data_IF_000260485323
#
_entry.id   IF_000260485323
#
_cell.length_a   1.000
_cell.length_b   1.000
_cell.length_c   1.000
_cell.angle_alpha   90.00
_cell.angle_beta   90.00
_cell.angle_gamma   90.00
#
_symmetry.space_group_name_H-M   'P 1'
#
loop_
_entity.id
_entity.type
_entity.pdbx_description
1 polymer ?
#
# COMPACT_ATOMS: atom_id res chain seq x y z
N UNK A 1 -7.93 18.36 17.29
CA UNK A 1 -9.07 17.35 17.92
C UNK A 1 -8.50 16.38 18.74
N UNK A 2 -8.12 16.61 20.22
CA UNK A 2 -7.90 15.22 20.78
C UNK A 2 -7.98 13.81 20.79
N UNK A 3 -6.69 12.86 19.98
CA UNK A 3 -7.61 11.61 20.05
C UNK A 3 -7.92 11.43 21.10
N UNK A 4 -8.91 10.63 20.94
CA UNK A 4 -9.35 9.67 22.42
C UNK A 4 -8.27 8.45 22.64
N UNK A 5 -7.73 8.18 23.66
CA UNK A 5 -7.49 6.90 23.92
C UNK A 5 -7.12 5.70 23.08
N UNK A 6 -8.44 5.22 22.95
CA UNK A 6 -8.54 4.25 22.41
C UNK A 6 -8.55 4.29 20.59
N UNK A 7 -8.83 5.37 20.58
CA UNK A 7 -8.45 5.69 18.63
C UNK A 7 -7.04 5.58 18.97
N UNK A 8 -6.11 6.19 19.69
CA UNK A 8 -4.83 6.21 19.82
C UNK A 8 -4.11 4.87 19.64
N UNK A 9 -4.51 3.53 20.80
CA UNK A 9 -3.94 2.26 20.70
C UNK A 9 -4.68 1.84 19.45
N UNK A 10 -5.69 1.76 18.36
CA UNK A 10 -5.92 1.32 17.47
C UNK A 10 -4.58 1.60 16.65
N UNK A 11 -4.74 2.81 16.47
CA UNK A 11 -3.43 3.43 15.31
C UNK A 11 -2.08 3.14 15.31
N UNK A 12 -1.99 2.93 17.49
CA UNK A 12 -0.61 2.35 17.78
C UNK A 12 -0.49 0.83 16.99
N UNK A 13 -1.38 -0.24 17.39
CA UNK A 13 -1.59 -1.53 16.96
C UNK A 13 -1.25 -1.58 15.33
N UNK A 14 -2.16 -0.74 14.61
CA UNK A 14 -1.98 -0.93 13.32
C UNK A 14 -0.69 -0.60 12.55
N UNK A 15 -0.06 0.68 13.20
CA UNK A 15 1.72 0.28 12.66
C UNK A 15 2.09 -0.58 13.15
N UNK A 16 2.20 -1.30 13.81
CA UNK A 16 2.77 -2.42 14.42
C UNK A 16 3.25 -3.24 13.48
N UNK A 17 1.99 -3.66 13.17
CA UNK A 17 1.70 -4.85 11.89
C UNK A 17 1.80 -4.57 10.67
N UNK A 18 1.65 -3.38 10.15
CA UNK A 18 1.63 -2.98 8.62
C UNK A 18 3.31 -2.79 8.32
N UNK A 19 3.02 -3.09 6.97
CA UNK A 19 4.42 -3.47 6.08
C UNK A 19 5.14 -2.89 4.96
N UNK A 20 4.05 -2.04 5.05
CA UNK A 20 3.94 -1.45 3.48
C UNK A 20 4.46 -0.04 3.55
N UNK A 21 4.04 1.15 4.32
CA UNK A 21 4.05 2.67 4.22
C UNK A 21 4.84 2.82 5.61
N UNK A 22 4.94 2.16 6.92
CA UNK A 22 4.83 2.72 8.04
C UNK A 22 6.40 2.86 8.21
N UNK A 23 7.19 2.10 7.83
CA UNK A 23 8.86 2.71 8.23
C UNK A 23 9.31 3.99 7.48
N UNK A 24 8.30 4.45 6.55
CA UNK A 24 9.12 5.55 5.48
C UNK A 24 8.48 7.12 6.41
N UNK A 25 7.36 6.84 7.36
CA UNK A 25 7.06 7.57 8.13
C UNK A 25 7.58 8.21 9.20
N UNK A 26 9.18 7.48 9.47
CA UNK A 26 10.31 8.56 10.07
C UNK A 26 11.35 8.51 9.56
N UNK A 27 11.18 8.73 7.79
CA UNK A 27 12.17 9.33 7.35
C UNK A 27 12.13 10.98 7.23
N UNK A 28 13.34 11.54 7.02
CA UNK A 28 13.19 12.86 7.07
C UNK A 28 12.39 13.37 5.93
N UNK A 29 12.05 14.13 6.12
CA UNK A 29 10.71 15.20 5.33
C UNK A 29 9.46 14.26 4.40
N UNK A 30 9.23 12.89 4.91
CA UNK A 30 8.75 12.30 4.17
C UNK A 30 7.48 12.99 3.83
N UNK A 31 6.65 13.58 4.66
CA UNK A 31 5.44 14.78 5.03
C UNK A 31 5.52 15.38 3.72
N UNK A 32 6.58 15.74 2.29
CA UNK A 32 6.89 16.33 1.71
C UNK A 32 7.16 15.25 0.49
N UNK A 33 7.00 14.52 0.46
CA UNK A 33 7.42 13.24 -0.35
C UNK A 33 5.72 13.11 -1.54
N UNK A 34 6.04 12.68 -2.76
CA UNK A 34 5.12 12.37 -3.55
C UNK A 34 4.47 10.94 -2.98
N UNK A 35 3.23 10.82 -3.46
CA UNK A 35 2.65 9.81 -3.08
C UNK A 35 2.58 8.39 -4.48
N UNK A 36 3.51 7.54 -3.68
CA UNK A 36 3.57 6.70 -4.55
C UNK A 36 2.93 5.69 -4.45
N UNK A 37 2.93 4.06 -4.75
CA UNK A 37 2.56 3.01 -4.94
C UNK A 37 3.11 2.07 -4.23
N UNK A 38 3.02 1.68 -3.04
CA UNK A 38 4.15 0.51 -2.10
C UNK A 38 3.37 -1.20 -2.39
N UNK A 39 4.42 -1.53 -3.14
CA UNK A 39 3.58 -2.88 -3.19
C UNK A 39 4.85 -4.04 -2.54
N UNK A 40 4.27 -5.11 -1.79
CA UNK A 40 4.75 -6.39 -1.17
C UNK A 40 4.66 -7.65 -1.82
N UNK A 41 5.60 -8.36 -2.51
CA UNK A 41 5.89 -9.26 -3.48
C UNK A 41 4.14 -10.41 -2.79
N UNK A 42 3.47 -10.38 -1.66
CA UNK A 42 3.22 -11.44 -1.08
C UNK A 42 1.41 -10.52 -1.03
N UNK A 43 1.19 -9.62 -0.82
CA UNK A 43 0.41 -8.97 -0.90
C UNK A 43 -0.78 -8.52 -2.08
N UNK A 44 -1.59 -9.08 -2.56
CA UNK A 44 -2.99 -8.60 -3.19
C UNK A 44 -2.89 -7.05 -3.79
N UNK A 45 -2.72 -5.82 -2.83
CA UNK A 45 -2.90 -5.03 -2.77
C UNK A 45 -2.26 -4.17 -2.42
N UNK A 46 -1.54 -3.24 -2.89
CA UNK A 46 -0.86 -2.21 -3.00
C UNK A 46 -0.97 -0.85 -2.41
N UNK A 47 -0.78 -0.43 -1.21
CA UNK A 47 -1.11 0.88 -0.40
C UNK A 47 -0.41 2.31 -0.90
N UNK A 48 -1.13 3.20 -1.41
CA UNK A 48 -0.52 4.55 -1.51
C UNK A 48 -0.48 5.14 -0.51
N UNK A 49 1.22 5.73 -0.11
CA UNK A 49 1.43 6.50 0.84
C UNK A 49 3.11 7.06 -0.14
N UNK A 50 3.07 8.60 1.02
CA UNK A 50 4.25 8.81 0.60
C UNK A 50 6.01 8.14 0.73
N UNK A 51 6.02 7.89 -0.21
CA UNK A 51 7.96 7.10 -1.20
C UNK A 51 8.90 8.06 -1.27
N UNK A 52 10.28 7.82 -1.41
CA UNK A 52 11.37 8.84 -2.23
C UNK A 52 11.09 8.72 -3.58
N UNK A 53 11.32 9.41 -3.98
CA UNK A 53 10.84 9.57 -5.41
C UNK A 53 12.33 9.15 -5.92
N UNK A 54 12.28 8.46 -6.68
CA UNK A 54 13.21 7.15 -7.59
C UNK A 54 13.12 7.64 -9.40
N UNK A 55 14.61 7.44 -9.76
CA UNK A 55 14.77 7.87 -11.54
C UNK A 55 13.92 6.86 -12.08
N UNK A 56 13.62 5.97 -12.04
CA UNK A 56 12.85 4.65 -12.53
C UNK A 56 11.45 4.75 -12.34
N UNK A 57 10.55 4.06 -13.23
CA UNK A 57 9.08 4.25 -13.06
C UNK A 57 8.87 3.27 -12.04
N UNK A 58 9.64 2.18 -11.56
CA UNK A 58 9.55 0.88 -10.76
C UNK A 58 10.86 0.90 -9.85
N UNK A 59 10.89 1.00 -8.59
CA UNK A 59 11.78 1.53 -7.67
C UNK A 59 11.76 0.01 -6.62
N UNK A 60 12.63 -0.65 -6.01
CA UNK A 60 12.63 -1.71 -5.56
C UNK A 60 13.80 -1.46 -4.32
N UNK A 61 12.98 -2.22 -2.75
CA UNK A 61 14.04 -2.20 -1.52
C UNK A 61 14.18 -3.66 -1.47
N UNK A 62 15.38 -4.08 -0.64
CA UNK A 62 16.19 -5.17 -0.82
C UNK A 62 15.25 -5.37 0.40
N UNK A 63 14.69 -6.49 1.07
CA UNK A 63 14.01 -7.40 2.13
C UNK A 63 14.93 -7.37 3.18
N UNK A 64 16.15 -6.84 3.34
CA UNK A 64 16.91 -7.40 4.55
C UNK A 64 17.35 -5.90 5.10
N UNK A 65 17.47 -4.80 3.85
CA UNK A 65 16.80 -2.93 3.70
C UNK A 65 15.75 -2.95 4.32
N UNK A 66 14.35 -3.47 3.49
CA UNK A 66 13.18 -2.80 4.08
C UNK A 66 12.85 -4.43 5.62
N UNK A 67 13.61 -4.66 6.25
CA UNK A 67 13.27 -5.23 7.29
C UNK A 67 13.96 -4.38 8.66
N UNK A 68 15.02 -4.42 8.21
CA UNK A 68 16.12 -3.25 9.12
C UNK A 68 15.11 -1.73 9.76
N UNK A 69 14.59 -1.61 7.63
CA UNK A 69 13.43 0.17 8.45
C UNK A 69 12.46 -0.24 9.18
N UNK A 70 11.13 -1.37 9.25
CA UNK A 70 10.73 -1.96 9.79
C UNK A 70 10.86 -1.59 11.42
N UNK A 71 12.04 -3.23 11.63
CA UNK A 71 12.22 -2.79 12.61
C UNK A 71 12.79 -1.81 13.68
N UNK A 72 13.16 -0.74 13.41
CA UNK A 72 13.81 0.91 13.47
C UNK A 72 12.30 1.09 14.13
N UNK A 73 11.58 1.01 13.06
CA UNK A 73 9.92 1.89 13.50
C UNK A 73 9.33 1.38 14.40
N UNK A 74 8.95 -0.29 14.07
CA UNK A 74 8.32 -0.61 15.38
C UNK A 74 9.13 -0.61 17.04
N UNK A 75 10.43 -0.50 16.79
CA UNK A 75 11.49 -0.07 17.96
C UNK A 75 10.64 1.22 18.27
N UNK A 76 10.73 2.26 17.69
CA UNK A 76 11.09 3.81 18.34
C UNK A 76 9.31 4.02 18.86
N UNK A 77 8.31 3.69 17.89
CA UNK A 77 6.71 3.49 18.66
C UNK A 77 6.22 2.66 19.62
N UNK A 78 7.58 1.77 19.99
CA UNK A 78 7.38 0.95 21.26
C UNK A 78 6.22 -0.22 21.18
N UNK A 79 6.61 -0.66 20.22
CA UNK A 79 5.88 -2.32 19.41
C UNK A 79 6.09 -3.34 20.07
N UNK A 80 5.40 -4.63 20.54
CA UNK A 80 5.89 -5.72 21.15
C UNK A 80 7.02 -6.67 20.23
N UNK A 81 7.52 -7.51 21.02
CA UNK A 81 8.58 -7.99 21.03
C UNK A 81 8.09 -8.95 19.92
N UNK A 82 6.96 -9.73 19.96
CA UNK A 82 6.28 -10.35 18.72
C UNK A 82 5.94 -9.49 17.63
N UNK A 83 5.69 -7.96 17.64
CA UNK A 83 5.54 -7.31 16.26
C UNK A 83 6.83 -7.18 15.56
N UNK A 84 7.91 -7.01 16.74
CA UNK A 84 9.50 -6.80 15.97
C UNK A 84 9.49 -7.98 15.49
N UNK A 85 9.69 -9.05 16.02
CA UNK A 85 9.92 -10.37 15.25
C UNK A 85 9.00 -10.47 14.00
N UNK A 86 7.86 -10.87 13.87
CA UNK A 86 7.16 -10.26 12.22
C UNK A 86 7.52 -9.51 11.46
N UNK A 87 8.04 -8.52 11.69
CA UNK A 87 8.94 -7.48 11.03
C UNK A 87 10.22 -8.84 9.69
N UNK A 88 10.75 -9.83 10.64
CA UNK A 88 11.67 -10.28 9.49
C UNK A 88 10.95 -11.24 8.48
N UNK A 89 9.72 -11.46 8.31
CA UNK A 89 9.07 -11.93 7.31
C UNK A 89 8.75 -11.01 6.19
N UNK A 90 9.14 -9.71 6.43
CA UNK A 90 8.88 -8.79 5.56
C UNK A 90 9.20 -9.58 4.48
N UNK A 91 8.84 -9.23 2.89
CA UNK A 91 10.13 -9.72 1.64
C UNK A 91 10.07 -8.11 1.69
N UNK A 92 10.73 -8.07 0.04
CA UNK A 92 11.19 -6.60 -1.08
C UNK A 92 9.77 -6.05 -0.77
N UNK A 93 10.29 -4.75 -0.95
CA UNK A 93 9.13 -3.52 -1.26
C UNK A 93 9.57 -2.73 -2.98
N UNK A 94 8.22 -2.74 -3.31
CA UNK A 94 8.23 -2.13 -4.96
C UNK A 94 7.74 -0.70 -4.57
N UNK A 95 8.16 0.12 -4.88
CA UNK A 95 7.67 1.85 -4.84
C UNK A 95 7.75 1.71 -6.68
N UNK A 96 6.33 2.30 -6.97
CA UNK A 96 6.10 2.17 -8.42
C UNK A 96 5.64 4.00 -8.37
N UNK A 97 5.69 4.87 -8.87
CA UNK A 97 6.06 6.07 -9.27
C UNK A 97 4.50 6.46 -10.18
N UNK A 98 3.95 5.39 -10.71
CA UNK A 98 2.65 4.90 -11.58
C UNK A 98 1.74 5.27 -10.60
N UNK A 99 0.36 5.48 -11.01
CA UNK A 99 -0.83 5.76 -10.30
C UNK A 99 -1.12 4.00 -9.65
N UNK A 100 -1.56 4.43 -8.01
CA UNK A 100 -2.13 2.90 -7.77
C UNK A 100 -3.13 2.55 -8.22
N UNK A 101 -3.26 1.61 -8.97
CA UNK A 101 -4.42 0.55 -9.10
C UNK A 101 -4.73 -0.12 -7.60
N UNK A 102 -5.04 1.00 -6.67
CA UNK A 102 -6.59 0.16 -6.13
C UNK A 102 -6.89 -0.70 -7.38
N UNK A 103 -6.73 -1.80 -7.27
CA UNK A 103 -7.13 -2.69 -8.25
C UNK A 103 -8.50 -2.45 -9.02
N UNK A 104 -7.65 -1.58 -9.95
CA UNK A 104 -8.89 -1.14 -11.13
C UNK A 104 -10.41 -2.10 -11.08
N UNK A 105 -10.82 -1.40 -11.42
CA UNK A 105 -12.35 -2.22 -11.42
C UNK A 105 -12.17 -3.53 -11.48
N UNK A 106 -12.35 -4.36 -10.56
CA UNK A 106 -11.80 -5.69 -10.79
C UNK A 106 -12.48 -6.53 -11.92
N UNK A 107 -12.24 -7.45 -12.67
CA UNK A 107 -12.64 -8.77 -13.18
C UNK A 107 -13.62 -8.41 -13.21
N UNK A 108 -14.71 -8.44 -12.27
CA UNK A 108 -16.43 -8.23 -12.08
C UNK A 108 -17.24 -7.02 -12.85
N UNK A 109 -16.69 -6.36 -12.23
CA UNK A 109 -17.34 -5.05 -12.39
C UNK A 109 -16.63 -4.35 -14.25
N UNK A 110 -15.83 -5.09 -14.40
CA UNK A 110 -15.14 -4.86 -16.21
C UNK A 110 -15.87 -5.66 -16.86
N UNK A 111 -15.99 -6.94 -16.32
CA UNK A 111 -17.00 -8.21 -16.70
C UNK A 111 -18.46 -7.53 -16.95
N UNK A 112 -19.35 -7.04 -16.03
CA UNK A 112 -19.96 -6.29 -16.36
C UNK A 112 -20.16 -5.13 -17.03
N UNK A 113 -19.00 -4.47 -16.89
CA UNK A 113 -19.52 -3.26 -18.28
C UNK A 113 -19.27 -3.69 -19.67
N UNK A 114 -18.36 -4.79 -19.51
CA UNK A 114 -18.66 -5.33 -21.10
C UNK A 114 -19.63 -5.57 -21.73
N UNK A 115 -20.78 -6.66 -20.92
CA UNK A 115 -21.70 -7.44 -20.85
C UNK A 115 -22.75 -6.51 -21.43
N UNK A 116 -22.75 -5.09 -20.55
CA UNK A 116 -23.46 -4.28 -20.84
C UNK A 116 -23.61 -3.89 -21.65
N UNK A 117 -22.56 -3.22 -22.26
CA UNK A 117 -22.25 -2.54 -23.56
C UNK A 117 -22.40 -3.38 -24.89
N UNK A 118 -22.27 -5.00 -24.75
CA UNK A 118 -22.85 -6.01 -26.06
C UNK A 118 -23.93 -5.92 -25.60
N UNK A 119 -24.44 -5.82 -25.15
CA UNK A 119 -26.27 -6.13 -25.07
C UNK A 119 -26.99 -4.73 -25.66
N UNK A 120 -26.17 -3.30 -25.37
CA UNK A 120 -26.59 -2.24 -25.59
C UNK A 120 -26.39 -1.74 -27.22
N UNK A 121 -25.13 -2.33 -27.82
CA UNK A 121 -25.05 -2.52 -28.93
C UNK A 121 -25.91 -3.60 -30.01
N UNK A 122 -26.29 -5.14 -29.01
CA UNK A 122 -27.28 -5.67 -30.07
C UNK A 122 -28.52 -5.08 -30.17
N UNK A 123 -29.06 -4.48 -28.73
CA UNK A 123 -30.33 -3.46 -28.90
C UNK A 123 -30.36 -2.63 -30.19
N UNK A 124 -29.11 -1.97 -30.44
CA UNK A 124 -29.24 -0.88 -31.37
C UNK A 124 -28.89 -1.43 -32.84
N UNK A 125 -28.53 -2.21 -32.64
CA UNK A 125 -28.52 -2.84 -33.99
C UNK A 125 -29.42 -4.26 -34.45
N UNK A 126 -30.06 -4.25 -33.75
CA UNK A 126 -31.53 -5.27 -34.26
C UNK A 126 -32.41 -4.45 -33.58
N UNK A 127 -32.79 -3.58 -33.40
CA UNK A 127 -34.35 -2.98 -32.75
C UNK A 127 -34.54 -1.71 -33.65
N UNK A 128 -33.43 -1.07 -34.36
CA UNK A 128 -33.41 0.33 -35.79
C UNK A 128 -33.78 -0.97 -36.86
#
# INVERSE_FOLDING_TARGET
>A
MPISTFSYNRWHNYLCYEYQSAAFLMENDSERWQIACLWNGNDINGTCAPAPSYNKPIAYIEPEKWRKMLYKFRKSIGCTARAMWEAQKAQELYVCSERCLHGGIGYTPVLLISVTLMISITLLCFRG
#
